data_IF_683594997988
#
_entry.id   IF_683594997988
#
_cell.length_a   1.000
_cell.length_b   1.000
_cell.length_c   1.000
_cell.angle_alpha   90.00
_cell.angle_beta   90.00
_cell.angle_gamma   90.00
#
_symmetry.space_group_name_H-M   'P 1'
#
loop_
_entity.id
_entity.type
_entity.pdbx_description
1 polymer ?
#
# COMPACT_ATOMS: atom_id res chain seq x y z
N UNK A 1 12.64 16.27 71.08
CA UNK A 1 13.08 14.85 70.30
C UNK A 1 12.02 14.03 69.69
N UNK A 2 11.70 13.98 68.44
CA UNK A 2 10.96 12.43 68.05
C UNK A 2 10.89 12.60 66.91
N UNK A 3 11.33 11.05 66.28
CA UNK A 3 12.09 11.00 65.56
C UNK A 3 10.69 10.90 64.28
N UNK A 4 11.11 10.69 62.94
CA UNK A 4 9.91 10.97 61.89
C UNK A 4 10.91 10.29 60.57
N UNK A 5 10.74 9.32 60.60
CA UNK A 5 12.06 8.31 59.07
C UNK A 5 12.50 9.09 58.03
N UNK A 6 13.56 8.72 57.70
CA UNK A 6 14.18 9.26 56.76
C UNK A 6 13.80 8.48 55.75
N UNK A 7 13.05 9.25 54.68
CA UNK A 7 13.14 9.08 53.35
C UNK A 7 14.21 8.42 52.83
N UNK A 8 14.77 6.73 52.69
CA UNK A 8 15.27 6.43 51.60
C UNK A 8 15.10 7.58 49.86
N UNK A 9 15.70 7.94 49.63
CA UNK A 9 15.81 8.50 48.18
C UNK A 9 15.94 7.09 47.33
N UNK A 10 14.55 6.42 46.83
CA UNK A 10 14.04 5.24 45.95
C UNK A 10 15.63 5.90 45.03
N UNK A 11 16.34 5.23 44.39
CA UNK A 11 16.92 5.09 43.00
C UNK A 11 16.10 5.00 41.68
N UNK A 12 15.67 5.69 41.14
CA UNK A 12 14.82 5.06 40.45
C UNK A 12 15.43 4.84 39.22
N UNK A 13 16.00 3.94 39.08
CA UNK A 13 17.09 3.41 37.88
C UNK A 13 16.42 3.32 36.28
N UNK A 14 15.87 5.44 35.88
CA UNK A 14 15.29 5.54 34.55
C UNK A 14 16.47 5.74 33.75
N UNK A 15 17.87 4.48 33.72
CA UNK A 15 18.48 4.38 32.41
C UNK A 15 18.24 3.53 31.60
N UNK A 16 17.54 3.80 30.68
CA UNK A 16 17.14 3.64 29.34
C UNK A 16 18.04 4.30 28.70
N UNK A 17 19.66 3.56 28.93
CA UNK A 17 20.25 3.36 28.22
C UNK A 17 20.35 3.24 27.14
N UNK A 18 19.57 4.28 25.76
CA UNK A 18 19.71 4.59 24.93
C UNK A 18 21.37 3.82 24.23
N UNK A 19 21.28 2.61 23.46
CA UNK A 19 22.06 2.04 23.09
C UNK A 19 22.99 3.02 22.09
N UNK A 20 24.70 2.73 22.24
CA UNK A 20 25.47 3.42 21.36
C UNK A 20 25.03 3.19 19.72
N UNK A 21 24.52 2.38 19.54
CA UNK A 21 23.93 2.47 18.47
C UNK A 21 22.54 2.78 17.97
N UNK A 22 21.79 2.81 18.99
CA UNK A 22 20.89 4.01 18.96
C UNK A 22 21.05 5.48 18.91
N UNK A 23 22.09 5.84 19.50
CA UNK A 23 22.92 7.11 19.44
C UNK A 23 22.96 7.22 17.98
N UNK A 24 23.59 6.42 17.07
CA UNK A 24 24.45 6.35 15.83
C UNK A 24 23.37 7.23 14.71
N UNK A 25 22.20 5.91 15.22
CA UNK A 25 20.77 5.93 14.17
C UNK A 25 19.79 7.30 14.15
N UNK A 26 20.33 7.66 15.72
CA UNK A 26 19.59 9.06 15.72
C UNK A 26 20.19 10.35 15.42
N UNK A 27 21.74 9.96 15.47
CA UNK A 27 22.69 10.80 14.66
C UNK A 27 22.15 11.00 12.66
N UNK A 28 21.99 9.64 12.26
CA UNK A 28 21.82 9.61 10.94
C UNK A 28 20.41 10.28 10.67
N UNK A 29 19.23 9.93 10.96
CA UNK A 29 18.30 10.58 11.06
C UNK A 29 17.96 11.69 11.54
N UNK A 30 18.77 13.04 11.68
CA UNK A 30 18.95 13.90 11.85
C UNK A 30 19.78 14.48 10.50
N UNK A 31 20.76 13.74 9.67
CA UNK A 31 21.49 13.81 8.52
C UNK A 31 20.28 14.02 7.60
N UNK A 32 19.84 12.64 7.40
CA UNK A 32 18.74 12.39 6.35
C UNK A 32 17.60 13.80 6.49
N UNK A 33 17.14 14.01 7.46
CA UNK A 33 16.03 15.02 7.63
C UNK A 33 17.14 16.47 7.14
N UNK A 34 17.93 16.97 7.37
CA UNK A 34 18.62 18.10 6.76
C UNK A 34 19.25 18.09 5.40
N UNK A 35 19.57 16.62 5.26
CA UNK A 35 19.64 15.94 3.20
C UNK A 35 18.51 16.64 3.04
N UNK A 36 16.48 16.12 3.15
CA UNK A 36 15.85 16.54 2.49
C UNK A 36 15.29 18.13 2.49
N UNK A 37 15.93 18.19 3.70
CA UNK A 37 15.43 19.86 3.87
C UNK A 37 15.93 20.90 2.39
N UNK A 38 17.57 20.44 2.50
CA UNK A 38 18.57 20.54 1.02
C UNK A 38 17.53 20.46 0.03
N UNK A 39 17.01 18.75 -0.47
CA UNK A 39 16.86 18.47 -1.74
C UNK A 39 15.58 19.10 -2.15
N UNK A 40 14.62 19.64 -0.52
CA UNK A 40 13.78 20.57 -1.33
C UNK A 40 13.85 22.08 -1.66
N UNK A 41 14.71 22.65 -0.63
CA UNK A 41 15.46 23.66 -1.20
C UNK A 41 16.35 24.01 -2.53
N UNK A 42 16.37 22.78 -3.54
CA UNK A 42 17.21 22.39 -4.36
C UNK A 42 15.92 22.97 -5.60
N UNK A 43 14.45 21.87 -4.98
CA UNK A 43 13.67 21.75 -5.94
C UNK A 43 13.29 23.29 -6.07
N UNK A 44 13.05 23.91 -5.08
CA UNK A 44 12.35 25.42 -4.97
C UNK A 44 13.15 26.55 -5.18
N UNK A 45 14.37 26.14 -5.91
CA UNK A 45 15.75 27.18 -5.69
C UNK A 45 15.14 27.50 -7.55
N UNK A 46 14.62 28.68 -8.15
CA UNK A 46 14.58 29.09 -9.42
C UNK A 46 15.96 29.89 -10.07
N UNK A 47 16.83 29.67 -9.81
CA UNK A 47 17.68 30.42 -10.38
C UNK A 47 18.84 29.02 -10.59
N UNK A 48 18.84 27.78 -10.38
CA UNK A 48 19.60 27.10 -10.73
C UNK A 48 19.48 26.83 -12.06
N UNK A 49 20.02 26.28 -13.15
CA UNK A 49 19.86 25.51 -14.42
C UNK A 49 19.63 24.17 -13.89
N UNK A 50 18.40 23.86 -14.64
CA UNK A 50 17.92 22.60 -14.33
C UNK A 50 18.84 21.21 -14.63
N UNK A 51 19.45 21.28 -15.39
CA UNK A 51 20.73 20.07 -15.15
C UNK A 51 21.09 20.20 -14.39
N UNK A 52 21.19 21.31 -13.51
CA UNK A 52 22.67 21.01 -12.52
C UNK A 52 21.29 20.73 -11.24
N UNK A 53 20.52 21.35 -11.16
CA UNK A 53 19.08 21.28 -10.05
C UNK A 53 19.17 19.38 -10.26
N UNK A 54 18.86 18.83 -11.30
CA UNK A 54 18.82 17.48 -11.48
C UNK A 54 20.02 17.03 -10.87
N UNK A 55 21.13 17.00 -11.31
CA UNK A 55 22.50 16.48 -10.92
C UNK A 55 22.28 16.27 -9.56
N UNK A 56 22.05 17.67 -8.87
CA UNK A 56 22.44 17.79 -7.08
C UNK A 56 21.26 17.00 -6.52
N UNK A 57 19.99 16.95 -7.42
CA UNK A 57 18.71 16.06 -6.28
C UNK A 57 18.97 14.88 -6.52
N UNK A 58 19.92 14.38 -7.94
CA UNK A 58 20.08 12.92 -7.56
C UNK A 58 21.48 12.60 -6.42
N UNK A 59 22.36 13.16 -6.28
CA UNK A 59 23.15 13.14 -5.47
C UNK A 59 22.71 13.49 -4.09
N UNK A 60 21.93 14.20 -3.78
CA UNK A 60 21.24 14.10 -2.57
C UNK A 60 20.17 13.18 -2.41
N UNK A 61 19.68 12.36 -3.74
CA UNK A 61 18.87 11.03 -3.58
C UNK A 61 19.77 10.08 -3.10
N UNK A 62 20.76 9.96 -3.83
CA UNK A 62 22.19 8.82 -3.35
C UNK A 62 22.34 9.06 -1.91
N UNK A 63 23.19 9.99 -1.37
CA UNK A 63 23.17 10.20 -0.05
C UNK A 63 22.15 9.80 0.74
N UNK A 64 20.84 10.44 0.90
CA UNK A 64 19.84 9.77 1.38
C UNK A 64 19.76 8.28 1.42
N UNK A 65 19.84 7.48 0.50
CA UNK A 65 19.43 5.99 -0.01
C UNK A 65 20.65 5.27 0.87
N UNK A 66 22.00 5.65 0.89
CA UNK A 66 23.19 5.15 1.80
C UNK A 66 23.03 5.60 2.72
N UNK A 67 22.27 6.85 3.57
CA UNK A 67 21.83 6.70 5.26
C UNK A 67 20.77 5.18 5.49
N UNK A 68 19.85 5.70 4.49
CA UNK A 68 18.88 4.52 4.66
C UNK A 68 19.48 3.31 5.09
N UNK A 69 20.66 3.07 3.89
CA UNK A 69 21.23 1.54 4.09
C UNK A 69 22.13 1.21 5.61
N UNK A 70 22.97 2.34 5.67
CA UNK A 70 23.52 2.18 6.98
C UNK A 70 22.35 2.43 8.04
N UNK A 71 21.70 2.62 8.17
CA UNK A 71 20.44 2.57 9.58
C UNK A 71 19.55 0.93 9.46
N UNK A 72 19.34 0.25 8.45
CA UNK A 72 18.98 -0.89 8.14
C UNK A 72 19.77 -1.76 8.62
N UNK A 73 21.43 -1.68 8.47
CA UNK A 73 22.54 -2.52 8.63
C UNK A 73 22.81 -2.26 9.89
N UNK A 74 22.31 -1.24 10.76
CA UNK A 74 23.07 -0.67 12.29
C UNK A 74 21.52 -1.63 12.74
N UNK A 75 20.33 -1.59 12.46
CA UNK A 75 19.57 -2.47 13.35
C UNK A 75 19.40 -3.72 13.31
N UNK A 76 19.51 -4.25 12.01
CA UNK A 76 20.37 -5.69 11.67
C UNK A 76 21.19 -5.95 12.95
N UNK A 77 22.46 -5.50 12.95
CA UNK A 77 23.19 -5.97 14.00
C UNK A 77 23.08 -5.63 15.01
N UNK A 78 22.30 -5.00 15.88
CA UNK A 78 21.80 -4.90 17.01
C UNK A 78 20.62 -5.89 17.18
N UNK A 79 19.75 -6.13 16.43
CA UNK A 79 18.79 -7.61 16.49
C UNK A 79 19.51 -8.92 16.31
N UNK A 80 21.30 -8.80 15.75
CA UNK A 80 21.90 -10.08 15.80
C UNK A 80 22.62 -10.31 17.23
N UNK A 81 22.68 -8.82 17.94
CA UNK A 81 23.62 -8.93 19.06
C UNK A 81 22.53 -9.25 20.34
N UNK A 82 21.48 -9.03 19.83
CA UNK A 82 20.57 -8.93 21.01
C UNK A 82 20.12 -10.72 21.26
N UNK A 83 20.08 -11.02 20.07
CA UNK A 83 20.26 -12.53 19.91
C UNK A 83 20.91 -13.63 20.52
N UNK A 84 22.53 -13.01 20.20
CA UNK A 84 23.48 -13.74 20.85
C UNK A 84 23.60 -14.29 22.18
N UNK A 85 23.18 -12.60 22.90
CA UNK A 85 23.01 -12.30 24.23
C UNK A 85 22.04 -13.27 24.87
N UNK A 86 21.29 -13.85 24.85
CA UNK A 86 19.85 -14.87 25.18
C UNK A 86 20.55 -16.17 25.46
N UNK A 87 21.40 -16.71 25.01
CA UNK A 87 21.92 -17.93 25.21
C UNK A 87 22.93 -18.20 26.37
N UNK A 88 23.24 -18.69 27.68
CA UNK A 88 24.16 -18.60 28.29
C UNK A 88 25.47 -20.06 27.81
N UNK A 89 26.77 -19.08 28.08
CA UNK A 89 27.73 -19.68 27.40
C UNK A 89 28.17 -21.03 28.16
N UNK A 90 28.62 -21.97 27.35
CA UNK A 90 29.65 -23.28 27.71
C UNK A 90 30.66 -23.13 26.52
N UNK A 91 32.12 -23.06 26.56
CA UNK A 91 33.02 -23.97 26.81
C UNK A 91 33.73 -24.05 25.06
N UNK A 92 34.77 -23.40 24.53
CA UNK A 92 36.47 -23.74 24.35
C UNK A 92 36.41 -23.98 23.50
N UNK A 93 37.56 -23.15 21.92
CA UNK A 93 38.35 -23.47 21.08
C UNK A 93 38.40 -24.65 20.81
N UNK A 94 37.70 -25.05 19.69
CA UNK A 94 38.29 -26.18 18.90
C UNK A 94 37.33 -25.63 17.12
N UNK A 95 39.00 -25.72 16.66
CA UNK A 95 38.88 -26.01 15.00
C UNK A 95 36.90 -27.07 14.72
N UNK A 96 36.60 -26.23 13.92
CA UNK A 96 35.58 -27.13 12.99
C UNK A 96 34.73 -26.30 11.94
N UNK A 97 35.37 -26.77 10.97
CA UNK A 97 35.04 -26.35 9.90
C UNK A 97 33.34 -26.90 9.63
N UNK A 98 32.54 -25.87 8.61
CA UNK A 98 31.17 -26.23 7.97
C UNK A 98 30.08 -26.59 9.04
N UNK A 99 28.94 -25.25 9.43
CA UNK A 99 27.43 -25.30 9.40
C UNK A 99 26.92 -24.44 9.89
N UNK A 100 27.77 -23.01 9.48
CA UNK A 100 26.51 -21.96 9.29
C UNK A 100 25.96 -21.73 8.24
N UNK A 101 26.18 -22.64 7.11
CA UNK A 101 25.91 -21.99 5.78
C UNK A 101 24.49 -22.44 5.80
N UNK A 102 23.52 -23.68 6.43
CA UNK A 102 22.72 -24.32 6.46
C UNK A 102 21.85 -23.35 7.35
N UNK A 103 21.92 -22.68 7.97
CA UNK A 103 21.12 -22.07 9.04
C UNK A 103 20.72 -20.67 8.42
N UNK A 104 21.69 -19.81 8.08
CA UNK A 104 21.52 -18.94 6.35
C UNK A 104 20.28 -19.31 5.72
N UNK A 105 21.02 -19.99 4.86
CA UNK A 105 20.13 -20.16 3.60
C UNK A 105 19.23 -21.23 4.01
N UNK A 106 18.46 -21.44 5.20
CA UNK A 106 17.00 -21.87 5.61
C UNK A 106 16.55 -20.77 6.17
N UNK A 107 16.52 -19.52 6.17
CA UNK A 107 16.44 -18.35 6.58
C UNK A 107 16.14 -17.23 5.19
N UNK A 108 17.18 -17.61 4.09
CA UNK A 108 16.96 -16.92 3.28
C UNK A 108 15.37 -16.74 2.60
N UNK A 109 14.74 -17.86 2.07
CA UNK A 109 13.21 -18.04 1.86
C UNK A 109 12.25 -17.16 2.58
N UNK A 110 12.69 -17.17 4.17
CA UNK A 110 11.42 -16.71 5.05
C UNK A 110 11.84 -14.59 4.66
N UNK A 111 12.92 -14.44 4.53
CA UNK A 111 13.18 -13.33 4.46
C UNK A 111 12.69 -12.75 3.50
N UNK A 112 13.06 -13.71 1.97
CA UNK A 112 12.53 -13.30 0.51
C UNK A 112 10.64 -13.30 0.45
N UNK A 113 10.05 -13.79 1.48
CA UNK A 113 8.99 -14.13 1.41
C UNK A 113 8.28 -12.89 2.20
N UNK A 114 8.63 -12.43 3.19
CA UNK A 114 8.75 -11.54 4.33
C UNK A 114 8.53 -9.86 3.08
N UNK A 115 9.90 -9.87 2.39
CA UNK A 115 10.12 -9.36 1.19
C UNK A 115 9.32 -8.75 -0.12
N UNK A 116 8.58 -9.95 -0.17
CA UNK A 116 7.53 -10.16 -0.94
C UNK A 116 6.29 -9.76 -0.62
N UNK A 117 5.35 -10.26 0.37
CA UNK A 117 4.40 -9.98 1.13
C UNK A 117 4.43 -8.34 1.46
N UNK A 118 5.69 -7.65 1.71
CA UNK A 118 5.81 -6.26 2.28
C UNK A 118 6.01 -5.36 0.81
N UNK A 119 6.49 -5.82 0.13
CA UNK A 119 6.30 -5.41 -1.35
C UNK A 119 4.73 -5.58 -2.13
N UNK A 120 3.77 -6.48 -1.85
CA UNK A 120 2.72 -6.60 -2.03
C UNK A 120 1.85 -5.55 -1.82
N UNK A 121 1.89 -5.85 0.06
CA UNK A 121 1.13 -4.65 0.61
C UNK A 121 1.49 -3.35 0.23
N UNK A 122 2.43 -2.78 0.01
CA UNK A 122 2.78 -1.36 -0.84
C UNK A 122 1.93 -1.00 -2.00
N UNK A 123 2.32 -2.39 -3.16
CA UNK A 123 1.59 -2.21 -4.12
C UNK A 123 0.26 -2.39 -4.05
N UNK A 124 -0.45 -2.93 -3.46
CA UNK A 124 -2.10 -2.71 -3.03
C UNK A 124 -2.30 -1.22 -2.61
N UNK A 125 -1.68 -0.84 -1.60
CA UNK A 125 -1.85 0.30 -0.70
C UNK A 125 -1.50 1.55 -2.21
N UNK A 126 -0.68 1.22 -3.21
CA UNK A 126 -0.73 2.17 -4.06
C UNK A 126 -1.70 2.17 -5.16
N UNK A 127 -2.24 0.99 -5.49
CA UNK A 127 -3.91 0.96 -6.82
C UNK A 127 -4.33 1.44 -5.98
N UNK A 128 -4.96 1.33 -4.47
CA UNK A 128 -6.25 1.97 -3.96
C UNK A 128 -6.04 3.60 -3.73
N UNK A 129 -4.58 3.82 -3.37
CA UNK A 129 -4.37 5.47 -3.49
C UNK A 129 -4.99 5.67 -5.35
N UNK A 130 -4.58 5.32 -5.89
CA UNK A 130 -5.04 5.74 -7.64
C UNK A 130 -6.13 5.50 -7.71
N UNK A 131 -6.72 4.97 -7.06
CA UNK A 131 -8.41 4.59 -7.80
C UNK A 131 -9.26 5.75 -6.99
N UNK A 132 -8.85 5.90 -5.55
CA UNK A 132 -9.10 7.19 -4.91
C UNK A 132 -8.85 8.11 -5.57
N UNK A 133 -7.98 9.01 -6.25
CA UNK A 133 -7.51 9.83 -6.92
C UNK A 133 -8.10 9.88 -8.13
N UNK A 134 -8.55 8.71 -9.19
CA UNK A 134 -9.45 8.41 -10.21
C UNK A 134 -11.21 9.19 -9.61
N UNK A 135 -11.34 8.62 -8.14
CA UNK A 135 -12.92 8.82 -7.93
C UNK A 135 -12.85 10.16 -7.47
N UNK A 136 -11.96 11.36 -6.91
CA UNK A 136 -12.28 12.11 -6.48
C UNK A 136 -12.15 13.37 -8.26
N UNK A 137 -11.16 12.82 -9.05
CA UNK A 137 -10.89 14.06 -10.15
C UNK A 137 -12.27 13.71 -10.96
N UNK A 138 -12.89 12.69 -11.50
CA UNK A 138 -13.94 12.11 -11.99
C UNK A 138 -15.23 12.60 -10.49
N UNK A 139 -15.23 13.08 -9.78
CA UNK A 139 -16.39 13.17 -8.67
C UNK A 139 -16.17 15.01 -8.87
N UNK A 140 -14.92 15.72 -8.64
CA UNK A 140 -15.35 16.83 -9.05
C UNK A 140 -15.68 17.33 -10.19
N UNK A 141 -15.13 16.91 -11.70
CA UNK A 141 -15.51 16.93 -12.61
C UNK A 141 -17.36 16.72 -13.35
N UNK A 142 -17.93 15.84 -12.19
CA UNK A 142 -18.65 16.28 -12.34
C UNK A 142 -19.58 17.25 -11.09
N UNK A 143 -18.96 17.45 -10.06
CA UNK A 143 -19.76 18.51 -9.30
C UNK A 143 -19.23 19.86 -9.95
N UNK A 144 -18.25 20.35 -10.75
CA UNK A 144 -18.07 21.30 -11.43
C UNK A 144 -18.98 21.64 -13.01
N UNK A 145 -19.02 20.94 -13.34
CA UNK A 145 -20.15 20.60 -13.99
C UNK A 145 -22.04 21.12 -13.49
N UNK A 146 -21.97 20.03 -12.80
CA UNK A 146 -23.35 20.11 -11.97
C UNK A 146 -23.28 22.17 -11.55
N UNK A 147 -22.72 23.23 -11.26
CA UNK A 147 -22.29 23.81 -10.51
C UNK A 147 -22.67 24.89 -12.20
N UNK A 148 -21.82 24.26 -12.88
CA UNK A 148 -21.73 25.50 -14.02
C UNK A 148 -23.43 25.38 -15.35
N UNK A 149 -23.97 24.05 -14.84
CA UNK A 149 -25.23 23.75 -15.96
C UNK A 149 -26.46 23.81 -14.71
N UNK A 150 -26.12 24.42 -13.66
CA UNK A 150 -27.30 24.59 -12.87
C UNK A 150 -27.87 25.73 -13.12
N UNK A 151 -29.05 25.97 -14.24
CA UNK A 151 -29.27 27.43 -14.83
C UNK A 151 -30.81 27.18 -14.64
N UNK A 152 -31.24 28.57 -13.39
CA UNK A 152 -32.86 28.83 -13.33
C UNK A 152 -33.35 29.44 -14.31
N UNK A 153 -32.31 30.14 -14.92
CA UNK A 153 -32.51 30.94 -16.26
C UNK A 153 -31.44 30.88 -17.20
N UNK A 154 -31.71 30.78 -18.64
CA UNK A 154 -30.57 30.15 -19.95
C UNK A 154 -29.32 31.44 -19.85
N UNK A 155 -28.48 31.27 -19.53
CA UNK A 155 -27.67 32.81 -19.09
C UNK A 155 -26.63 32.13 -20.11
N UNK A 156 -26.25 32.62 -21.61
CA UNK A 156 -25.36 32.29 -21.96
C UNK A 156 -24.30 32.36 -21.92
N UNK A 157 -23.58 33.60 -20.83
CA UNK A 157 -22.70 33.72 -20.31
C UNK A 157 -21.58 31.97 -19.54
N UNK A 158 -22.65 31.76 -18.76
CA UNK A 158 -22.64 30.16 -18.19
C UNK A 158 -22.14 29.43 -19.47
N UNK A 159 -22.93 29.18 -20.69
CA UNK A 159 -22.71 28.06 -21.33
C UNK A 159 -21.42 28.85 -21.60
N UNK A 160 -20.87 29.61 -22.17
CA UNK A 160 -19.84 29.68 -22.66
C UNK A 160 -18.46 29.44 -21.75
N UNK A 161 -18.58 29.83 -20.47
CA UNK A 161 -17.89 29.30 -19.54
C UNK A 161 -17.65 27.59 -19.46
N UNK A 162 -18.91 27.12 -19.64
CA UNK A 162 -19.11 25.40 -19.73
C UNK A 162 -18.33 25.13 -20.27
N UNK A 163 -18.74 25.23 -21.55
CA UNK A 163 -18.00 25.54 -22.87
C UNK A 163 -16.43 25.23 -22.76
N UNK A 164 -16.52 26.31 -21.92
CA UNK A 164 -14.54 26.44 -21.68
C UNK A 164 -13.84 25.58 -20.87
N UNK A 165 -14.79 26.16 -19.98
CA UNK A 165 -14.72 24.65 -18.64
C UNK A 165 -13.95 23.66 -19.21
N UNK A 166 -14.86 23.07 -20.23
CA UNK A 166 -14.74 21.35 -20.88
C UNK A 166 -13.31 21.61 -21.77
N UNK A 167 -12.90 22.59 -22.68
CA UNK A 167 -12.18 22.40 -23.73
C UNK A 167 -11.04 22.50 -22.33
N UNK A 168 -10.38 23.21 -21.67
CA UNK A 168 -9.69 23.17 -20.32
C UNK A 168 -9.56 22.41 -19.22
N UNK A 169 -10.37 22.62 -18.32
CA UNK A 169 -9.89 21.86 -16.81
C UNK A 169 -10.66 20.30 -16.64
N UNK A 170 -11.94 20.22 -17.77
CA UNK A 170 -12.42 18.78 -17.83
C UNK A 170 -11.69 17.83 -18.76
N UNK A 171 -10.97 18.72 -19.71
CA UNK A 171 -9.93 17.60 -20.80
C UNK A 171 -8.99 17.75 -20.13
N UNK A 172 -8.68 18.24 -19.16
CA UNK A 172 -7.05 18.29 -18.49
C UNK A 172 -7.55 16.73 -17.27
N UNK A 173 -8.51 17.07 -16.65
CA UNK A 173 -9.00 16.02 -15.85
C UNK A 173 -8.81 14.62 -15.90
N UNK A 174 -9.67 15.13 -17.42
CA UNK A 174 -9.92 13.08 -18.02
C UNK A 174 -8.57 12.92 -18.52
N UNK A 175 -7.96 13.35 -19.13
CA UNK A 175 -6.33 12.94 -19.58
C UNK A 175 -5.73 12.47 -18.04
N UNK A 176 -5.56 13.32 -16.90
CA UNK A 176 -5.10 13.11 -15.97
C UNK A 176 -5.37 11.37 -15.42
N UNK A 177 -7.03 11.40 -15.67
CA UNK A 177 -7.30 10.22 -14.86
C UNK A 177 -7.20 8.43 -15.93
N UNK A 178 -6.78 9.34 -17.17
CA UNK A 178 -6.57 8.32 -18.19
C UNK A 178 -5.35 7.70 -18.04
N UNK A 179 -4.00 8.76 -17.38
CA UNK A 179 -2.80 8.48 -17.21
C UNK A 179 -2.85 7.67 -15.88
N UNK A 180 -3.65 7.99 -14.77
CA UNK A 180 -3.42 7.37 -13.95
C UNK A 180 -4.00 5.66 -13.92
N UNK A 181 -4.86 5.71 -14.94
CA UNK A 181 -5.46 4.09 -15.44
C UNK A 181 -4.06 3.08 -16.28
N UNK A 182 -3.47 3.80 -16.92
CA UNK A 182 -2.29 3.03 -17.01
C UNK A 182 -1.17 2.95 -16.33
N UNK A 183 -1.07 3.82 -15.34
CA UNK A 183 -0.05 3.29 -14.27
C UNK A 183 -1.12 2.00 -13.43
N UNK A 184 -2.13 2.10 -13.32
CA UNK A 184 -2.66 1.28 -12.52
C UNK A 184 -2.82 0.21 -13.21
N UNK A 185 -2.85 -0.20 -14.66
CA UNK A 185 -2.89 -1.33 -15.00
C UNK A 185 -1.01 -2.00 -15.00
N UNK A 186 -0.32 -1.13 -14.59
CA UNK A 186 1.03 -1.56 -14.88
C UNK A 186 1.21 -1.95 -12.51
N UNK A 187 0.67 -1.70 -11.92
CA UNK A 187 0.56 -1.84 -10.83
C UNK A 187 -0.24 -2.70 -10.17
N UNK A 188 -1.11 -3.12 -10.93
CA UNK A 188 -2.00 -4.43 -11.17
C UNK A 188 -1.22 -5.58 -11.80
N UNK A 189 -0.27 -5.55 -12.62
CA UNK A 189 0.19 -6.32 -13.35
C UNK A 189 1.43 -6.92 -12.49
N UNK A 190 2.06 -6.06 -11.76
CA UNK A 190 2.95 -6.47 -10.76
C UNK A 190 2.75 -7.15 -9.24
N UNK A 191 0.95 -6.31 -8.99
CA UNK A 191 0.72 -7.48 -7.97
C UNK A 191 0.10 -8.74 -8.77
N UNK A 192 -0.14 -9.06 -9.78
CA UNK A 192 0.10 -10.18 -10.21
C UNK A 192 1.15 -11.36 -9.86
N UNK A 193 1.86 -10.76 -10.51
CA UNK A 193 3.50 -11.15 -10.72
C UNK A 193 3.66 -11.57 -9.31
N UNK A 194 3.75 -10.84 -8.24
CA UNK A 194 4.41 -11.39 -7.37
C UNK A 194 3.61 -12.38 -6.34
N UNK A 195 2.34 -12.14 -6.52
CA UNK A 195 1.01 -12.95 -6.16
C UNK A 195 1.60 -14.06 -7.03
N UNK A 196 2.14 -14.29 -8.22
CA UNK A 196 2.21 -15.83 -8.55
C UNK A 196 3.72 -16.44 -7.76
N UNK A 197 4.72 -15.24 -7.75
CA UNK A 197 5.56 -15.37 -6.78
C UNK A 197 5.84 -16.25 -5.56
N UNK A 198 4.60 -15.83 -4.51
CA UNK A 198 3.92 -16.32 -3.51
C UNK A 198 3.96 -17.94 -3.57
N UNK A 199 2.82 -17.83 -4.71
CA UNK A 199 2.25 -18.90 -5.06
C UNK A 199 3.10 -20.30 -5.38
N UNK A 200 3.88 -19.88 -6.31
CA UNK A 200 5.40 -20.73 -6.93
C UNK A 200 6.03 -21.27 -5.86
N UNK A 201 6.45 -20.31 -5.01
CA UNK A 201 6.93 -20.56 -3.63
C UNK A 201 6.55 -21.65 -2.53
N UNK A 202 5.56 -21.06 -2.45
CA UNK A 202 4.41 -22.31 -1.72
C UNK A 202 3.93 -23.70 -2.21
N UNK A 203 4.51 -23.29 -3.28
CA UNK A 203 4.22 -25.01 -4.61
C UNK A 203 5.39 -25.78 -3.81
N UNK A 204 6.17 -24.87 -4.32
CA UNK A 204 7.97 -25.31 -4.20
C UNK A 204 7.87 -25.89 -2.25
N UNK A 205 7.62 -25.46 -1.31
CA UNK A 205 7.86 -25.89 -0.20
C UNK A 205 7.17 -26.99 0.10
N UNK A 206 6.07 -27.21 -0.38
CA UNK A 206 5.24 -28.91 -0.37
C UNK A 206 5.74 -29.95 -0.89
N UNK A 207 7.16 -29.82 -1.64
CA UNK A 207 7.56 -30.50 -2.14
C UNK A 207 9.10 -31.61 -1.86
N UNK A 208 9.09 -30.44 -0.25
CA UNK A 208 10.13 -31.01 0.11
C UNK A 208 10.12 -32.57 0.77
N UNK A 209 11.06 -33.95 0.11
CA UNK A 209 10.98 -34.97 0.84
C UNK A 209 11.35 -34.92 2.20
N UNK A 210 10.04 -35.47 2.94
CA UNK A 210 9.62 -35.98 4.45
C UNK A 210 10.92 -36.75 5.01
N UNK A 211 12.32 -36.59 5.59
CA UNK A 211 12.94 -37.35 6.35
C UNK A 211 12.18 -38.59 6.87
N UNK A 212 12.34 -39.75 5.61
CA UNK A 212 12.07 -40.80 6.42
C UNK A 212 12.34 -41.25 8.03
N UNK A 213 11.41 -40.86 9.09
CA UNK A 213 11.30 -42.13 9.64
C UNK A 213 11.05 -43.11 9.82
N UNK A 214 11.75 -44.57 9.88
CA UNK A 214 10.70 -46.04 9.68
C UNK A 214 10.11 -46.24 11.76
N UNK A 215 8.47 -45.97 11.35
CA UNK A 215 8.28 -47.29 12.35
C UNK A 215 6.54 -47.89 11.81
N UNK A 216 6.94 -48.94 11.23
CA UNK A 216 5.41 -49.74 11.39
C UNK A 216 4.43 -49.27 12.17
N UNK A 217 3.20 -49.37 12.06
CA UNK A 217 2.52 -50.45 10.70
C UNK A 217 1.20 -50.21 11.22
N UNK A 218 0.05 -50.43 10.16
CA UNK A 218 -1.31 -50.63 10.16
C UNK A 218 -1.76 -48.72 9.89
N UNK A 219 -3.07 -49.00 9.27
CA UNK A 219 -4.39 -49.55 8.53
C UNK A 219 -4.38 -49.15 7.67
N UNK A 220 -4.84 -49.71 6.45
CA UNK A 220 -5.61 -49.70 5.21
C UNK A 220 -7.63 -49.20 5.38
N UNK A 221 -7.86 -48.06 5.19
CA UNK A 221 -8.82 -48.46 5.45
C UNK A 221 -10.03 -47.50 4.11
N UNK A 222 -10.01 -48.17 2.86
CA UNK A 222 -10.08 -47.51 1.83
C UNK A 222 -11.85 -47.60 1.52
N UNK A 223 -13.06 -46.35 1.72
CA UNK A 223 -13.88 -46.49 1.51
C UNK A 223 -14.25 -45.83 0.06
N UNK A 224 -14.33 -46.69 -1.17
CA UNK A 224 -14.61 -46.38 -2.33
C UNK A 224 -16.53 -46.96 -1.90
N UNK A 225 -17.42 -46.03 -2.79
CA UNK A 225 -18.80 -46.61 -2.67
C UNK A 225 -18.98 -45.79 -4.06
N UNK A 226 -19.41 -46.45 -5.26
CA UNK A 226 -20.04 -45.67 -6.66
C UNK A 226 -21.54 -45.30 -6.40
N UNK A 227 -21.53 -44.18 -6.87
CA UNK A 227 -22.61 -44.39 -8.35
C UNK A 227 -24.18 -44.13 -8.07
N UNK A 228 -24.87 -43.11 -8.42
CA UNK A 228 -26.23 -43.12 -8.84
C UNK A 228 -26.22 -41.75 -9.83
N UNK A 229 -26.08 -42.11 -11.44
CA UNK A 229 -26.50 -41.34 -12.54
C UNK A 229 -27.95 -41.03 -12.78
N UNK A 230 -28.58 -40.03 -13.47
CA UNK A 230 -29.89 -39.91 -14.00
C UNK A 230 -29.26 -38.32 -14.69
N UNK A 231 -28.90 -38.33 -15.44
CA UNK A 231 -29.21 -37.26 -16.78
C UNK A 231 -30.40 -36.17 -17.14
N UNK A 232 -29.13 -35.38 -17.57
CA UNK A 232 -29.54 -34.65 -19.00
C UNK A 232 -30.64 -33.86 -19.00
N UNK A 233 -30.36 -32.78 -19.53
CA UNK A 233 -30.42 -32.14 -20.73
C UNK A 233 -29.69 -30.61 -20.83
N UNK A 234 -29.55 -30.16 -21.94
CA UNK A 234 -29.03 -29.38 -22.23
C UNK A 234 -29.53 -27.93 -22.93
N UNK A 235 -28.96 -26.66 -22.98
CA UNK A 235 -28.27 -25.96 -23.91
C UNK A 235 -27.80 -24.50 -23.59
N UNK A 236 -26.85 -23.96 -23.76
CA UNK A 236 -26.43 -22.76 -23.73
C UNK A 236 -27.08 -22.08 -24.96
N UNK A 237 -26.93 -20.95 -25.56
CA UNK A 237 -27.13 -19.40 -24.54
C UNK A 237 -27.41 -18.62 -25.97
N UNK A 238 -27.85 -17.11 -24.80
CA UNK A 238 -27.91 -15.64 -25.24
C UNK A 238 -29.23 -15.27 -26.58
N UNK A 239 -29.56 -14.13 -27.01
CA UNK A 239 -29.95 -13.12 -26.34
C UNK A 239 -30.76 -12.15 -26.54
N UNK A 240 -31.47 -11.31 -26.66
CA UNK A 240 -32.03 -10.07 -26.99
C UNK A 240 -33.85 -9.92 -27.77
N UNK A 241 -34.44 -8.54 -26.97
CA UNK A 241 -35.20 -7.53 -28.12
C UNK A 241 -36.66 -7.91 -27.43
N UNK A 242 -37.46 -7.16 -27.30
CA UNK A 242 -38.87 -6.39 -27.75
C UNK A 242 -39.14 -5.72 -25.87
N UNK A 243 -39.11 -4.43 -26.44
CA UNK A 243 -39.72 -3.07 -26.85
C UNK A 243 -41.24 -3.07 -25.44
N UNK A 244 -41.05 -1.72 -25.59
CA UNK A 244 -42.44 -1.17 -25.76
C UNK A 244 -43.80 -1.47 -25.01
N UNK A 245 -44.19 -0.99 -24.16
CA UNK A 245 -45.83 -0.48 -24.38
C UNK A 245 -46.22 0.97 -23.67
N UNK A 246 -46.39 1.95 -24.60
CA UNK A 246 -47.08 3.40 -23.86
C UNK A 246 -48.40 3.18 -23.75
N UNK A 247 -48.82 3.74 -22.91
CA UNK A 247 -49.97 4.14 -22.48
C UNK A 247 -50.31 5.31 -21.67
N UNK A 248 -50.37 6.10 -22.06
CA UNK A 248 -50.66 7.62 -21.64
C UNK A 248 -52.23 7.72 -20.98
N UNK A 249 -52.75 8.53 -19.67
CA UNK A 249 -53.44 9.56 -19.60
C UNK A 249 -53.58 10.14 -18.96
N UNK A 250 -53.59 11.47 -19.35
CA UNK A 250 -53.74 13.05 -18.75
C UNK A 250 -55.14 12.86 -18.12
N UNK A 251 -54.85 13.53 -16.74
CA UNK A 251 -56.11 14.93 -16.72
C UNK A 251 -55.60 15.90 -15.76
N UNK A 252 -55.67 16.96 -16.47
CA UNK A 252 -55.50 18.21 -15.86
C UNK A 252 -56.35 18.22 -14.75
N UNK A 253 -56.69 19.05 -13.65
CA UNK A 253 -57.26 20.01 -13.56
C UNK A 253 -56.89 20.47 -11.59
N UNK A 254 -56.47 21.73 -11.52
CA UNK A 254 -56.02 22.52 -10.21
C UNK A 254 -55.32 23.25 -10.22
N UNK A 255 -55.55 24.45 -10.52
CA UNK A 255 -54.67 25.86 -10.11
C UNK A 255 -55.06 26.30 -8.42
N UNK A 256 -53.46 26.04 -8.36
CA UNK A 256 -53.77 27.07 -6.58
C UNK A 256 -52.21 28.18 -6.83
N UNK A 257 -52.52 29.21 -7.16
CA UNK A 257 -51.61 30.16 -6.36
C UNK A 257 -52.08 30.49 -5.17
N UNK A 258 -50.86 30.46 -4.46
CA UNK A 258 -51.23 31.19 -2.59
C UNK A 258 -49.98 32.09 -2.19
N UNK A 259 -50.87 33.38 -2.35
CA UNK A 259 -49.34 34.32 -2.70
C UNK A 259 -49.29 34.59 -1.01
N UNK A 260 -47.90 34.76 -0.61
CA UNK A 260 -47.65 35.39 0.65
C UNK A 260 -47.85 37.15 0.81
N UNK A 261 -49.08 37.09 2.07
CA UNK A 261 -49.53 38.20 2.07
C UNK A 261 -48.52 38.68 3.56
N UNK A 262 -47.82 40.23 3.13
CA UNK A 262 -46.80 40.79 3.84
C UNK A 262 -47.74 42.00 4.47
N UNK A 263 -47.66 41.77 5.81
CA UNK A 263 -48.06 42.90 6.35
C UNK A 263 -47.56 43.84 6.93
N UNK A 264 -47.36 45.07 6.48
CA UNK A 264 -46.63 45.76 7.14
C UNK A 264 -46.53 46.70 8.76
#
# INVERSE_FOLDING_TARGET
MNSISSTSPSKINSSTQVSSRDKEIQGLMKQKMRLNEEMQSVRSNDQLDSKIKAERIKSLTNSISQIDTQIAQIKADELQEKNKIKQPESHKKQESQLTNDTEQSAMEPIIKHSQTYNHLGKMVGLRDRMQGSIHTLEGETRFDRIVLDNDTGNDPGKSMMLENAEATVFKMKREMVQDIHTQLNKVDHKIGELTKEINETASIASKQPHFKGNNSSEEQNRVELKGARLKDDQSDPNPSIIQNTVKSQAKETGSSSSSIDIQI
#
